data_IF_563453228624
#
_entry.id   IF_563453228624
#
_cell.length_a   1.000
_cell.length_b   1.000
_cell.length_c   1.000
_cell.angle_alpha   90.00
_cell.angle_beta   90.00
_cell.angle_gamma   90.00
#
_symmetry.space_group_name_H-M   'P 1'
#
loop_
_entity.id
_entity.type
_entity.pdbx_description
1 polymer ?
#
# COMPACT_ATOMS: atom_id res chain seq x y z
N UNK A 1 2.96 8.37 -5.41
CA UNK A 1 1.96 6.53 -6.00
C UNK A 1 1.94 6.18 -4.62
N UNK A 2 0.94 5.34 -4.66
CA UNK A 2 -0.11 4.58 -3.67
C UNK A 2 0.16 3.18 -3.93
N UNK A 3 0.67 2.03 -3.05
CA UNK A 3 0.80 0.96 -3.05
C UNK A 3 0.14 0.37 -2.29
N UNK A 4 -1.10 -0.45 -2.60
CA UNK A 4 -2.41 -1.14 -1.46
C UNK A 4 -1.35 -2.93 -1.92
N UNK A 5 -1.06 -3.65 -0.91
CA UNK A 5 -0.64 -4.76 -0.90
C UNK A 5 -1.64 -5.83 -0.08
N UNK A 6 -2.23 -6.93 -0.67
CA UNK A 6 -3.34 -8.07 0.21
C UNK A 6 -2.42 -8.72 0.12
N UNK A 7 -1.94 -9.13 1.36
CA UNK A 7 -1.53 -10.77 1.28
C UNK A 7 -1.64 -11.06 2.88
N UNK A 8 -2.07 -12.55 2.64
CA UNK A 8 -2.00 -13.75 3.65
C UNK A 8 -1.71 -13.48 4.98
N UNK A 9 -0.47 -13.47 4.78
CA UNK A 9 0.76 -12.72 6.11
C UNK A 9 0.94 -11.38 5.65
N UNK A 10 1.08 -10.18 6.28
CA UNK A 10 1.91 -8.95 6.34
C UNK A 10 2.47 -8.79 7.09
N UNK A 11 4.10 -8.76 7.09
CA UNK A 11 5.10 -8.73 7.99
C UNK A 11 4.79 -7.00 9.09
N UNK A 12 4.63 -6.90 10.08
CA UNK A 12 4.60 -5.78 10.75
C UNK A 12 5.49 -4.02 9.73
N UNK A 13 4.67 -3.59 9.28
CA UNK A 13 5.56 -2.67 8.40
C UNK A 13 6.16 -1.43 9.88
N UNK A 14 7.48 -1.01 9.60
CA UNK A 14 8.12 -0.03 10.19
C UNK A 14 7.52 1.40 10.05
N UNK A 15 7.13 2.30 11.15
CA UNK A 15 6.86 3.64 10.24
C UNK A 15 7.65 4.28 9.55
N UNK A 16 7.25 4.95 8.60
CA UNK A 16 8.10 5.48 7.44
C UNK A 16 8.08 7.23 7.77
N UNK A 17 9.22 7.02 8.75
CA UNK A 17 9.70 8.84 8.80
C UNK A 17 10.58 9.38 8.14
N UNK A 18 11.40 8.06 6.93
CA UNK A 18 12.19 8.54 6.28
C UNK A 18 12.72 7.78 4.86
N UNK A 19 13.52 7.90 4.18
CA UNK A 19 13.35 7.34 2.88
C UNK A 19 13.90 5.89 3.10
N UNK A 20 15.01 5.67 4.05
CA UNK A 20 15.69 4.81 4.29
C UNK A 20 14.54 3.59 5.10
N UNK A 21 13.91 3.98 5.80
CA UNK A 21 12.84 3.38 6.23
C UNK A 21 11.74 2.78 5.12
N UNK A 22 11.39 3.96 4.02
CA UNK A 22 10.60 3.43 3.06
C UNK A 22 11.17 2.35 2.52
N UNK A 23 12.20 2.33 1.98
CA UNK A 23 13.11 1.29 1.35
C UNK A 23 12.98 0.27 1.68
N UNK A 24 13.05 0.11 3.34
CA UNK A 24 13.02 -1.08 4.27
C UNK A 24 11.54 -1.77 4.13
N UNK A 25 10.83 -0.89 4.08
CA UNK A 25 9.30 -1.29 4.17
C UNK A 25 8.79 -1.90 2.97
N UNK A 26 9.70 -1.24 1.77
CA UNK A 26 9.22 -1.55 0.43
C UNK A 26 9.55 -3.25 0.00
N UNK A 27 11.26 -3.42 0.45
CA UNK A 27 12.46 -4.73 0.93
C UNK A 27 11.38 -5.94 1.46
N UNK A 28 10.42 -4.96 2.34
CA UNK A 28 9.68 -6.55 3.19
C UNK A 28 8.53 -6.50 2.55
N UNK A 29 7.68 -6.24 2.04
CA UNK A 29 7.04 -6.38 0.97
C UNK A 29 7.04 -6.85 0.40
N UNK A 30 8.57 -6.60 -0.77
CA UNK A 30 8.58 -7.68 -1.60
C UNK A 30 9.51 -9.01 -1.45
N UNK A 31 9.52 -9.29 -0.01
CA UNK A 31 9.86 -10.27 0.90
C UNK A 31 8.80 -11.44 0.91
N UNK A 32 7.80 -11.01 0.89
CA UNK A 32 6.28 -11.60 0.71
C UNK A 32 5.97 -12.90 -0.43
N UNK A 33 6.12 -14.05 0.05
CA UNK A 33 5.68 -15.10 -0.85
C UNK A 33 4.76 -14.84 -1.88
N UNK A 34 4.97 -14.64 -3.23
CA UNK A 34 4.08 -14.90 -4.12
C UNK A 34 2.44 -15.93 -4.22
N UNK A 35 2.90 -16.55 -3.75
CA UNK A 35 1.88 -17.65 -2.85
C UNK A 35 1.27 -16.80 -1.54
N UNK A 36 1.46 -15.93 -1.18
CA UNK A 36 1.06 -15.01 0.18
C UNK A 36 0.19 -14.04 -0.57
N UNK A 37 0.50 -13.58 -1.78
CA UNK A 37 -0.05 -11.98 -1.94
C UNK A 37 -1.20 -12.82 -2.41
N UNK A 38 -1.98 -12.06 -2.21
CA UNK A 38 -3.70 -11.76 -2.67
C UNK A 38 -3.80 -10.98 -4.28
N UNK A 39 -2.81 -9.97 -3.66
CA UNK A 39 -3.55 -8.63 -4.73
C UNK A 39 -2.53 -7.71 -4.57
N UNK A 40 -1.53 -7.85 -5.59
CA UNK A 40 -1.08 -5.58 -5.43
C UNK A 40 -2.27 -4.94 -6.41
N UNK A 41 -2.14 -3.79 -5.72
CA UNK A 41 -2.54 -2.78 -7.04
C UNK A 41 -2.06 -1.61 -6.68
N UNK A 42 -1.72 -0.76 -7.62
CA UNK A 42 -1.10 0.91 -7.77
C UNK A 42 -2.49 1.36 -8.00
N UNK A 43 -2.69 1.50 -6.35
CA UNK A 43 -3.70 2.73 -6.44
C UNK A 43 -3.73 4.06 -7.13
N UNK A 44 -2.52 4.83 -7.02
CA UNK A 44 -2.94 6.54 -7.72
C UNK A 44 -1.53 6.37 -8.31
N UNK A 45 -1.38 6.86 -9.50
CA UNK A 45 -0.52 8.33 -10.12
C UNK A 45 -0.89 9.00 -10.36
N UNK A 46 0.05 10.24 -9.60
CA UNK A 46 -0.67 11.43 -9.29
C UNK A 46 -0.57 12.06 -10.35
N UNK A 47 -1.83 12.85 -11.03
CA UNK A 47 -1.61 13.49 -12.60
C UNK A 47 -0.92 15.06 -12.20
N UNK A 48 -0.73 15.24 -11.31
CA UNK A 48 -0.50 17.00 -10.59
C UNK A 48 0.58 16.51 -9.31
N UNK A 49 1.03 17.59 -8.59
CA UNK A 49 2.32 17.61 -7.90
C UNK A 49 1.02 17.64 -6.15
N UNK A 50 -0.45 18.09 -6.39
CA UNK A 50 -0.86 18.28 -5.00
C UNK A 50 -2.03 17.44 -4.96
N UNK A 51 -2.02 16.23 -6.24
CA UNK A 51 -2.65 15.65 -6.25
C UNK A 51 -2.61 13.97 -5.29
N UNK A 52 -3.85 13.92 -4.01
CA UNK A 52 -2.92 12.79 -3.01
C UNK A 52 -4.64 12.26 -3.01
N UNK A 53 -4.14 10.84 -3.06
CA UNK A 53 -5.33 9.90 -2.67
C UNK A 53 -6.48 9.90 -1.48
N UNK A 54 -7.18 10.57 -1.56
CA UNK A 54 -8.05 11.08 0.16
C UNK A 54 -8.81 9.65 0.52
N UNK A 55 -8.75 9.18 2.18
CA UNK A 55 -9.44 8.18 2.26
C UNK A 55 -11.18 7.99 1.54
N UNK A 56 -11.92 9.47 1.44
CA UNK A 56 -13.31 9.43 0.94
C UNK A 56 -12.85 8.64 -0.66
N UNK A 57 -11.74 9.22 -1.31
CA UNK A 57 -11.88 8.65 -2.65
C UNK A 57 -11.26 6.96 -2.60
N UNK A 58 -10.74 6.52 -1.69
CA UNK A 58 -10.32 5.32 -1.30
C UNK A 58 -11.45 4.54 -1.10
N UNK A 59 -12.26 5.13 -0.19
CA UNK A 59 -13.12 3.87 0.25
C UNK A 59 -14.66 4.38 -0.74
N UNK A 60 -14.89 5.08 -1.47
CA UNK A 60 -15.66 4.99 -2.78
C UNK A 60 -14.89 3.94 -4.01
N UNK A 61 -13.81 3.92 -4.13
CA UNK A 61 -13.34 3.37 -5.42
C UNK A 61 -12.98 2.03 -4.72
N UNK A 62 -13.17 1.83 -3.30
CA UNK A 62 -12.31 0.69 -2.78
C UNK A 62 -13.53 -0.30 -1.88
N UNK A 63 -14.58 -0.33 -1.70
CA UNK A 63 -15.65 -0.01 -0.52
C UNK A 63 -15.24 -1.26 0.30
N UNK A 64 -14.87 -2.33 0.28
CA UNK A 64 -13.84 -4.00 0.22
C UNK A 64 -12.98 -3.41 1.10
N UNK A 65 -12.23 -2.36 1.32
CA UNK A 65 -10.90 -2.18 2.21
C UNK A 65 -11.67 -1.53 3.75
N UNK A 66 -12.64 -1.49 3.82
CA UNK A 66 -13.47 -0.89 5.39
C UNK A 66 -12.56 -1.55 6.51
N UNK A 67 -11.60 -1.49 7.35
CA UNK A 67 -11.44 -1.80 8.35
C UNK A 67 -12.41 -2.47 9.20
N UNK A 68 -12.00 -3.97 9.19
CA UNK A 68 -13.36 -4.69 10.47
C UNK A 68 -13.54 -3.87 11.88
#
# INVERSE_FOLDING_TARGET
>A
FTVIVAARVVPELPPIESSSQLMKALQMLASVPSSNIMAVKVLWTPQKEDDYLTEQKMLKDYPLLRPL
#
